data_IF_877040721705
#
_entry.id   IF_877040721705
#
_cell.length_a   1.000
_cell.length_b   1.000
_cell.length_c   1.000
_cell.angle_alpha   90.00
_cell.angle_beta   90.00
_cell.angle_gamma   90.00
#
_symmetry.space_group_name_H-M   'P 1'
#
loop_
_entity.id
_entity.type
_entity.pdbx_description
1 polymer ?
#
# COMPACT_ATOMS: atom_id res chain seq x y z
N UNK A 1 33.24 5.36 -37.78
CA UNK A 1 32.67 3.69 -37.20
C UNK A 1 31.90 3.87 -35.84
N UNK A 2 30.26 3.36 -36.03
CA UNK A 2 29.10 3.53 -35.70
C UNK A 2 29.04 3.24 -33.76
N UNK A 3 28.90 3.91 -32.97
CA UNK A 3 28.62 4.27 -31.90
C UNK A 3 27.57 4.43 -31.40
N UNK A 4 26.32 5.08 -32.21
CA UNK A 4 25.32 6.01 -31.91
C UNK A 4 23.73 5.00 -31.91
N UNK A 5 23.86 3.62 -31.72
CA UNK A 5 23.01 2.75 -31.81
C UNK A 5 22.72 1.95 -31.16
N UNK A 6 23.34 2.54 -29.61
CA UNK A 6 22.65 2.03 -28.12
C UNK A 6 21.50 2.76 -27.47
N UNK A 7 21.35 4.26 -27.60
CA UNK A 7 20.60 4.85 -27.12
C UNK A 7 19.42 5.17 -27.23
N UNK A 8 18.86 4.42 -28.35
CA UNK A 8 17.66 5.03 -29.31
C UNK A 8 16.41 3.91 -28.66
N UNK A 9 16.71 2.86 -28.16
CA UNK A 9 15.75 2.01 -27.60
C UNK A 9 15.31 2.07 -25.88
N UNK A 10 15.78 3.17 -25.11
CA UNK A 10 15.38 3.34 -23.22
C UNK A 10 14.36 3.96 -23.36
N UNK A 11 13.47 4.53 -24.17
CA UNK A 11 12.84 5.79 -23.74
C UNK A 11 10.90 5.37 -24.13
N UNK A 12 10.83 4.04 -24.12
CA UNK A 12 8.91 3.91 -24.62
C UNK A 12 8.37 3.20 -23.67
N UNK A 13 8.80 2.76 -22.85
CA UNK A 13 8.07 1.65 -21.34
C UNK A 13 8.15 1.67 -20.06
N UNK A 14 7.97 3.15 -19.84
CA UNK A 14 7.49 3.60 -18.35
C UNK A 14 5.55 4.02 -18.53
N UNK A 15 4.83 3.72 -18.35
CA UNK A 15 3.44 4.00 -18.39
C UNK A 15 3.33 5.42 -17.30
N UNK A 16 2.48 6.19 -17.84
CA UNK A 16 2.41 7.62 -17.30
C UNK A 16 1.95 7.16 -15.85
N UNK A 17 1.49 6.36 -15.02
CA UNK A 17 1.14 5.92 -14.25
C UNK A 17 2.80 5.03 -13.48
N UNK A 18 3.48 4.78 -13.94
CA UNK A 18 4.66 4.49 -13.16
C UNK A 18 5.79 5.30 -13.16
N UNK A 19 5.82 6.70 -14.10
CA UNK A 19 6.45 8.00 -14.14
C UNK A 19 6.28 8.73 -13.04
N UNK A 20 4.73 8.65 -12.47
CA UNK A 20 3.88 9.65 -11.32
C UNK A 20 4.57 8.41 -9.84
N UNK A 21 4.57 7.26 -10.28
CA UNK A 21 4.97 6.75 -9.21
C UNK A 21 6.50 6.67 -8.95
N UNK A 22 7.13 6.45 -9.92
CA UNK A 22 8.88 6.84 -9.27
C UNK A 22 9.21 8.46 -9.66
N UNK A 23 8.40 9.64 -9.64
CA UNK A 23 8.77 10.51 -9.35
C UNK A 23 8.42 10.82 -7.56
N UNK A 24 6.79 10.17 -7.44
CA UNK A 24 6.52 9.99 -5.64
C UNK A 24 8.25 9.82 -4.97
N UNK A 25 8.59 8.12 -5.58
CA UNK A 25 9.88 7.75 -4.80
C UNK A 25 11.21 8.82 -4.77
N UNK A 26 11.10 9.63 -5.26
CA UNK A 26 12.24 10.12 -5.76
C UNK A 26 12.17 11.98 -4.40
N UNK A 27 11.06 11.78 -3.99
CA UNK A 27 11.21 12.91 -3.06
C UNK A 27 10.65 14.40 -3.59
N UNK A 28 10.25 13.95 -4.98
CA UNK A 28 9.94 15.39 -5.72
C UNK A 28 8.07 15.43 -4.95
N UNK A 29 8.08 15.60 -3.84
CA UNK A 29 6.40 15.76 -3.79
C UNK A 29 5.53 16.64 -4.06
N UNK A 30 6.24 17.91 -4.03
CA UNK A 30 5.20 19.51 -3.93
C UNK A 30 5.26 20.29 -5.11
N UNK A 31 5.67 20.10 -6.55
CA UNK A 31 5.41 20.99 -7.96
C UNK A 31 4.51 19.93 -8.54
N UNK A 32 3.96 20.99 -9.76
CA UNK A 32 3.18 20.52 -10.65
C UNK A 32 3.81 20.70 -11.60
N UNK A 33 4.03 19.75 -12.24
CA UNK A 33 5.06 19.37 -13.65
C UNK A 33 4.38 19.15 -14.86
N UNK A 34 5.02 19.81 -16.00
CA UNK A 34 4.59 19.90 -17.21
C UNK A 34 5.02 18.69 -18.16
N UNK A 35 4.72 17.48 -18.41
CA UNK A 35 5.39 16.30 -18.89
C UNK A 35 5.66 16.54 -20.28
N UNK A 36 6.52 16.91 -21.06
CA UNK A 36 6.72 17.06 -22.77
C UNK A 36 6.76 15.55 -23.15
N UNK A 37 5.72 15.25 -23.75
CA UNK A 37 5.98 13.92 -24.58
C UNK A 37 6.15 14.07 -25.71
N UNK A 38 6.23 13.15 -26.77
CA UNK A 38 6.16 13.36 -28.32
C UNK A 38 5.62 13.83 -29.23
N UNK A 39 3.99 13.59 -28.51
CA UNK A 39 2.85 13.83 -28.78
C UNK A 39 2.08 15.44 -28.46
N UNK A 40 2.99 16.12 -27.28
CA UNK A 40 2.42 17.27 -26.51
C UNK A 40 2.43 17.72 -25.73
N UNK A 41 2.41 18.72 -24.55
CA UNK A 41 2.65 18.95 -23.28
C UNK A 41 1.39 18.28 -22.62
N UNK A 42 1.61 17.64 -21.40
CA UNK A 42 0.43 17.59 -20.96
C UNK A 42 0.61 18.17 -19.54
N UNK A 43 -0.37 18.42 -18.45
CA UNK A 43 -0.68 18.89 -17.16
C UNK A 43 -0.73 17.98 -16.64
N UNK A 44 0.56 16.98 -15.95
CA UNK A 44 -0.20 15.95 -14.67
C UNK A 44 -0.44 16.65 -13.78
N UNK A 45 -2.00 16.99 -13.19
CA UNK A 45 -2.01 17.03 -12.27
C UNK A 45 -2.69 16.20 -11.25
N UNK A 46 -1.31 16.15 -10.13
CA UNK A 46 -1.07 15.04 -9.37
C UNK A 46 -2.67 15.38 -8.58
N UNK A 47 -3.47 14.48 -8.54
CA UNK A 47 -4.23 14.48 -8.05
C UNK A 47 -5.01 14.80 -6.66
N UNK A 48 -5.35 15.49 -5.74
CA UNK A 48 -5.19 16.35 -4.36
C UNK A 48 -4.95 14.68 -3.61
N UNK A 49 -3.72 14.81 -3.07
CA UNK A 49 -3.06 13.45 -2.62
C UNK A 49 -3.62 14.32 -1.19
N UNK A 50 -5.03 13.74 -0.56
CA UNK A 50 -5.33 13.80 1.27
C UNK A 50 -4.28 13.15 1.77
N UNK A 51 -3.51 14.43 2.47
CA UNK A 51 -2.54 14.01 3.57
C UNK A 51 -2.80 12.94 4.03
N UNK A 52 -2.10 11.78 3.76
CA UNK A 52 -2.15 10.35 4.65
C UNK A 52 -1.56 10.30 6.12
N UNK A 53 -2.38 11.24 7.09
CA UNK A 53 -1.98 11.46 7.73
C UNK A 53 -2.00 10.25 9.11
N UNK A 54 -0.82 9.10 9.78
CA UNK A 54 -1.04 7.95 9.84
C UNK A 54 0.20 7.57 10.35
N UNK A 55 0.36 6.45 10.70
CA UNK A 55 1.24 5.76 11.45
C UNK A 55 1.94 5.17 9.83
N UNK A 56 3.10 5.17 10.10
CA UNK A 56 3.94 4.39 8.75
C UNK A 56 4.46 3.25 8.72
N UNK A 57 4.94 2.47 7.88
CA UNK A 57 6.16 1.47 7.95
C UNK A 57 6.98 1.64 8.82
N UNK A 58 8.02 0.44 9.64
CA UNK A 58 9.10 0.98 10.10
C UNK A 58 10.35 1.20 8.81
N UNK A 59 9.91 0.77 7.67
CA UNK A 59 10.90 1.67 6.25
C UNK A 59 10.07 1.34 5.40
N UNK A 60 10.36 1.93 4.07
CA UNK A 60 9.76 2.08 3.00
C UNK A 60 10.24 1.09 2.16
N UNK A 61 11.57 0.33 2.53
CA UNK A 61 11.76 -0.76 1.65
C UNK A 61 10.77 -1.91 2.42
N UNK A 62 10.29 -2.48 3.71
CA UNK A 62 9.74 -3.08 4.22
C UNK A 62 7.81 -2.83 3.70
N UNK A 63 7.39 -1.45 3.46
CA UNK A 63 6.54 -1.21 3.02
C UNK A 63 5.84 -2.23 1.46
N UNK A 64 7.32 -1.89 0.54
CA UNK A 64 7.29 -2.07 -0.97
C UNK A 64 7.58 -3.58 -0.80
N UNK A 65 8.30 -4.13 -0.20
CA UNK A 65 8.17 -5.78 0.14
C UNK A 65 6.71 -6.53 0.18
N UNK A 66 6.10 -5.47 1.67
CA UNK A 66 4.48 -6.33 2.16
C UNK A 66 3.61 -6.15 1.04
N UNK A 67 4.09 -5.12 0.56
CA UNK A 67 2.67 -4.60 -0.54
C UNK A 67 3.14 -5.21 -1.82
N UNK A 68 4.12 -5.97 -2.73
CA UNK A 68 4.62 -6.68 -3.48
C UNK A 68 4.18 -8.14 -3.21
N UNK A 69 4.09 -8.77 -1.79
CA UNK A 69 3.63 -9.95 -1.24
C UNK A 69 2.25 -9.97 -0.77
N UNK A 70 1.53 -8.96 -0.89
CA UNK A 70 -0.04 -9.38 0.18
C UNK A 70 -0.77 -8.01 -0.44
N UNK A 71 0.05 -7.37 -1.47
CA UNK A 71 -1.23 -6.17 -1.83
C UNK A 71 -2.42 -6.64 -2.60
N UNK A 72 -2.08 -7.67 -3.66
CA UNK A 72 -3.10 -8.07 -4.44
C UNK A 72 -4.31 -9.08 -3.18
N UNK A 73 -4.13 -9.94 -2.67
CA UNK A 73 -4.83 -10.41 -1.67
C UNK A 73 -5.68 -9.56 -1.23
N UNK A 74 -5.27 -8.41 -0.50
CA UNK A 74 -5.82 -7.15 0.49
C UNK A 74 -6.92 -6.65 -0.77
N UNK A 75 -6.18 -6.35 -2.25
CA UNK A 75 -7.06 -5.33 -3.07
C UNK A 75 -8.06 -6.49 -3.48
N UNK A 76 -8.10 -7.99 -3.36
CA UNK A 76 -9.27 -8.94 -3.76
C UNK A 76 -10.30 -9.07 -2.83
N UNK A 77 -9.74 -8.78 -1.31
CA UNK A 77 -10.66 -8.87 -0.64
C UNK A 77 -11.49 -7.70 0.43
N UNK A 78 -10.89 -6.20 -0.39
CA UNK A 78 -11.85 -5.50 -0.15
C UNK A 78 -12.21 -4.85 -1.67
N UNK A 79 -12.74 -6.34 -2.60
CA UNK A 79 -12.89 -5.88 -4.02
C UNK A 79 -12.68 -4.41 -4.90
N UNK A 80 -11.10 -4.14 -5.27
CA UNK A 80 -11.18 -2.71 -5.26
C UNK A 80 -10.40 -3.20 -6.80
N UNK A 81 -11.18 -2.60 -7.61
CA UNK A 81 -10.30 -2.33 -9.42
C UNK A 81 -8.73 -1.75 -9.51
N UNK A 82 -8.15 -1.46 -8.90
CA UNK A 82 -6.88 -1.02 -8.87
C UNK A 82 -6.18 -0.47 -7.13
N UNK A 83 -5.16 -1.00 -6.98
CA UNK A 83 -5.02 -0.94 -5.77
C UNK A 83 -2.77 -0.44 -5.81
N UNK A 84 -2.67 0.41 -5.05
CA UNK A 84 -1.23 0.85 -5.46
C UNK A 84 -0.81 1.10 -3.49
N UNK A 85 0.52 1.02 -3.53
CA UNK A 85 1.10 1.01 -2.29
C UNK A 85 0.38 1.75 -1.30
N UNK A 86 0.52 3.30 -1.80
CA UNK A 86 0.14 4.23 -1.20
C UNK A 86 -1.93 3.84 -0.27
N UNK A 87 -2.41 3.47 -1.14
CA UNK A 87 -3.57 2.52 -0.56
C UNK A 87 -4.12 1.49 0.42
N UNK A 88 -2.89 0.75 0.20
CA UNK A 88 -2.18 -0.19 1.03
C UNK A 88 -1.84 0.39 2.22
N UNK A 89 -1.33 1.37 2.39
CA UNK A 89 -0.52 2.31 3.90
C UNK A 89 -1.70 2.54 4.33
N UNK A 90 -2.76 3.47 3.86
CA UNK A 90 -4.12 4.10 3.90
C UNK A 90 -5.34 3.26 4.56
N UNK A 91 -5.36 1.76 3.98
CA UNK A 91 -6.17 1.04 4.36
C UNK A 91 -5.36 0.50 6.06
N UNK A 92 -4.25 0.30 6.04
CA UNK A 92 -3.38 -0.16 7.47
C UNK A 92 -3.78 0.71 8.19
N UNK A 93 -3.71 1.94 7.67
CA UNK A 93 -3.86 2.92 8.82
C UNK A 93 -5.94 3.44 9.28
N UNK A 94 -6.16 3.06 8.61
CA UNK A 94 -7.74 2.67 8.59
C UNK A 94 -7.82 1.32 9.80
N UNK A 95 -7.58 0.28 9.61
CA UNK A 95 -7.54 -0.86 10.47
C UNK A 95 -6.87 -0.03 11.83
N UNK A 96 -5.83 0.53 12.08
CA UNK A 96 -5.64 1.03 13.25
C UNK A 96 -6.16 2.10 14.07
N UNK A 97 -7.10 2.89 13.02
CA UNK A 97 -8.05 4.21 13.73
C UNK A 97 -9.43 3.40 13.68
N UNK A 98 -9.68 2.24 13.36
CA UNK A 98 -10.92 1.61 13.29
C UNK A 98 -11.65 0.43 14.12
N UNK A 99 -9.94 -0.98 14.02
CA UNK A 99 -9.78 -1.67 14.40
C UNK A 99 -10.17 -1.79 15.75
N UNK A 100 -10.03 -3.28 16.16
CA UNK A 100 -9.47 -3.67 17.47
C UNK A 100 -8.47 -3.76 17.98
N UNK A 101 -7.76 -3.19 18.96
CA UNK A 101 -6.03 -3.75 19.40
C UNK A 101 -6.27 -4.94 20.23
N UNK A 102 -5.35 -5.84 19.95
CA UNK A 102 -5.60 -7.22 20.28
C UNK A 102 -4.37 -7.45 20.50
N UNK A 103 -3.75 -7.10 22.26
CA UNK A 103 -2.62 -7.43 22.61
C UNK A 103 -1.56 -8.51 22.60
N UNK A 104 -2.09 -10.33 22.18
CA UNK A 104 -1.73 -11.55 21.86
C UNK A 104 -1.21 -10.97 20.95
N UNK A 105 -1.38 -10.10 19.37
CA UNK A 105 -0.78 -10.16 18.27
C UNK A 105 -0.10 -9.02 17.93
N UNK A 106 -0.37 -8.14 18.84
CA UNK A 106 0.21 -6.42 19.28
C UNK A 106 0.29 -5.38 18.04
N UNK A 107 -1.00 -5.60 17.34
CA UNK A 107 -1.56 -5.22 16.23
C UNK A 107 -3.37 -4.98 16.46
N UNK A 108 -3.57 -4.20 15.25
CA UNK A 108 -5.10 -3.73 15.44
C UNK A 108 -5.89 -4.70 14.27
N UNK A 109 -7.16 -5.20 14.85
CA UNK A 109 -7.84 -5.98 14.09
C UNK A 109 -9.08 -5.34 13.39
N UNK A 110 -9.69 -5.74 12.22
CA UNK A 110 -10.50 -5.36 11.68
C UNK A 110 -11.07 -6.00 10.41
N UNK A 111 -12.93 -6.52 11.08
CA UNK A 111 -13.63 -7.35 9.79
C UNK A 111 -13.12 -6.05 8.19
N UNK A 112 -12.92 -6.90 7.36
CA UNK A 112 -13.36 -6.38 6.29
C UNK A 112 -14.11 -7.14 5.39
N UNK A 113 -14.67 -7.51 5.75
CA UNK A 113 -15.80 -8.94 4.68
C UNK A 113 -15.14 -9.78 3.71
N UNK A 114 -15.51 -10.58 2.59
CA UNK A 114 -15.26 -11.45 2.19
C UNK A 114 -16.19 -12.18 1.72
N UNK A 115 -16.18 -12.33 0.20
CA UNK A 115 -17.00 -13.43 -0.34
C UNK A 115 -16.98 -14.86 0.05
N UNK A 116 -17.66 -15.48 0.85
CA UNK A 116 -18.04 -17.01 1.11
C UNK A 116 -17.71 -16.90 2.30
N UNK A 117 -16.51 -15.83 2.90
CA UNK A 117 -15.97 -16.49 4.75
C UNK A 117 -15.79 -14.80 4.72
N UNK A 118 -16.02 -14.63 6.06
CA UNK A 118 -15.33 -13.31 6.80
C UNK A 118 -13.98 -13.22 7.04
N UNK A 119 -12.87 -12.21 6.34
CA UNK A 119 -11.65 -12.21 6.49
C UNK A 119 -11.85 -10.50 7.47
N UNK A 120 -10.84 -10.78 7.81
CA UNK A 120 -10.32 -9.63 8.88
C UNK A 120 -8.43 -8.89 8.15
N UNK A 121 -8.55 -8.35 8.43
CA UNK A 121 -7.04 -6.98 8.54
C UNK A 121 -6.64 -7.12 9.79
N UNK A 122 -5.73 -7.76 9.72
CA UNK A 122 -4.84 -7.59 10.57
C UNK A 122 -3.59 -6.55 10.60
N UNK A 123 -3.06 -5.55 11.37
CA UNK A 123 -1.97 -4.78 11.43
C UNK A 123 -1.22 -4.54 12.17
N UNK A 124 -0.20 -5.03 12.30
CA UNK A 124 0.88 -5.61 13.32
C UNK A 124 1.78 -4.44 13.28
N UNK A 125 2.13 -4.31 15.05
CA UNK A 125 3.34 -2.75 15.62
C UNK A 125 4.47 -3.15 15.55
N UNK A 126 5.37 -2.42 15.66
CA UNK A 126 6.51 -2.46 16.35
C UNK A 126 6.34 -2.09 18.14
N UNK A 127 6.98 -2.85 18.44
CA UNK A 127 6.64 -2.71 19.83
C UNK A 127 7.22 -1.25 20.51
N UNK A 128 8.48 -0.76 20.45
CA UNK A 128 9.45 0.17 20.39
C UNK A 128 8.96 1.21 19.55
N UNK A 129 8.84 1.39 18.63
CA UNK A 129 8.48 2.57 17.89
C UNK A 129 7.16 2.93 17.39
N UNK A 130 5.80 1.74 17.50
CA UNK A 130 4.32 1.75 17.70
C UNK A 130 4.47 1.69 15.69
N UNK A 131 5.13 1.98 14.95
CA UNK A 131 5.37 2.18 13.55
C UNK A 131 4.30 0.58 12.88
N UNK A 132 4.39 0.68 11.69
CA UNK A 132 3.40 -0.29 11.24
C UNK A 132 4.31 -1.37 10.39
N UNK A 133 4.39 -2.69 11.22
CA UNK A 133 5.32 -4.21 10.03
C UNK A 133 5.17 -4.43 9.75
N UNK A 134 3.60 -4.72 9.35
CA UNK A 134 2.61 -5.89 8.15
C UNK A 134 1.23 -5.28 8.29
N UNK A 135 0.53 -5.71 6.97
CA UNK A 135 -0.63 -5.39 6.95
C UNK A 135 -1.10 -7.14 6.60
N UNK A 136 -1.96 -7.84 7.04
CA UNK A 136 -2.06 -9.25 6.15
C UNK A 136 -4.02 -9.23 6.70
N UNK A 137 -4.30 -10.29 5.63
CA UNK A 137 -5.84 -10.86 5.83
C UNK A 137 -5.09 -12.09 7.36
N UNK A 138 -6.25 -12.15 8.17
CA UNK A 138 -6.78 -13.43 8.75
C UNK A 138 -7.99 -14.11 8.62
N UNK A 139 -7.81 -15.22 8.91
CA UNK A 139 -9.16 -15.97 8.72
C UNK A 139 -9.63 -16.08 10.34
N UNK A 140 -10.84 -16.24 10.43
CA UNK A 140 -11.76 -17.11 11.87
C UNK A 140 -10.97 -17.84 12.35
N UNK A 141 -10.43 -18.77 11.61
CA UNK A 141 -10.40 -19.93 12.44
C UNK A 141 -8.78 -19.46 12.82
N UNK A 142 -8.04 -18.87 12.20
CA UNK A 142 -6.69 -17.97 12.45
C UNK A 142 -6.89 -17.39 14.09
N UNK A 143 -7.85 -16.53 14.08
CA UNK A 143 -7.96 -15.56 15.15
C UNK A 143 -8.34 -16.16 16.42
N UNK A 144 -9.51 -17.51 16.23
CA UNK A 144 -9.63 -18.19 17.45
C UNK A 144 -8.33 -18.88 18.15
N UNK A 145 -7.72 -18.85 17.38
CA UNK A 145 -6.16 -19.32 17.73
C UNK A 145 -4.71 -18.38 18.64
N UNK A 146 -4.97 -17.41 17.85
CA UNK A 146 -4.12 -16.66 17.74
C UNK A 146 -4.49 -15.10 18.94
N UNK A 147 -5.90 -15.03 18.79
CA UNK A 147 -6.49 -13.62 19.50
C UNK A 147 -8.16 -14.78 20.09
N UNK A 148 -8.00 -14.96 21.22
CA UNK A 148 -8.82 -15.77 21.90
C UNK A 148 -9.35 -14.31 22.65
N UNK A 149 -9.01 -13.23 22.82
CA UNK A 149 -9.86 -12.56 23.53
C UNK A 149 -10.48 -11.53 22.73
N UNK A 150 -10.87 -12.00 21.28
CA UNK A 150 -12.05 -11.23 20.42
C UNK A 150 -13.08 -12.42 20.80
N UNK A 151 -13.37 -13.19 21.35
CA UNK A 151 -14.80 -14.23 21.35
C UNK A 151 -14.90 -14.60 20.54
N UNK A 152 -14.01 -15.16 19.08
CA UNK A 152 -14.78 -15.59 18.09
C UNK A 152 -15.19 -17.14 18.31
N UNK A 153 -16.06 -17.62 17.93
CA UNK A 153 -16.15 -19.22 17.77
C UNK A 153 -16.76 -19.67 16.23
#
# INVERSE_FOLDING_TARGET
VSTSQYVKDGYTWINESELGQALMVLGFTYASYKVLTTTGVKQVENGKIEDVSGIEFNSKTKLEVHFSKHGSEIQQALNKNHYSIVEYLRDANHVIKEGQFVPEMNGYIKLVGGEGSAKYAFVGLDRTTGNITTLHLKSVKELIKKAPSLGLK
#
